data_IF_729295406277
#
_entry.id   IF_729295406277
#
_cell.length_a   1.000
_cell.length_b   1.000
_cell.length_c   1.000
_cell.angle_alpha   90.00
_cell.angle_beta   90.00
_cell.angle_gamma   90.00
#
_symmetry.space_group_name_H-M   'P 1'
#
loop_
_entity.id
_entity.type
_entity.pdbx_description
1 polymer ?
#
# COMPACT_ATOMS: atom_id res chain seq x y z
N UNK A 1 9.99 2.10 0.29
CA UNK A 1 9.73 1.53 1.73
C UNK A 1 8.38 3.07 1.89
N UNK A 2 7.15 1.96 2.93
CA UNK A 2 6.13 2.57 3.01
C UNK A 2 6.41 3.07 4.29
N UNK A 3 5.49 4.44 4.59
CA UNK A 3 5.95 5.04 5.75
C UNK A 3 4.60 4.48 6.51
N UNK A 4 4.41 3.99 7.69
CA UNK A 4 3.57 4.31 8.93
C UNK A 4 3.91 5.33 10.16
N UNK A 5 2.55 5.09 10.48
CA UNK A 5 2.34 6.75 11.45
C UNK A 5 4.21 7.22 12.34
N UNK A 6 4.15 8.90 12.05
CA UNK A 6 5.41 9.06 13.62
C UNK A 6 6.92 8.14 12.72
N UNK A 7 6.75 7.87 11.64
CA UNK A 7 8.45 7.17 11.63
C UNK A 7 9.29 5.95 11.71
N UNK A 8 8.09 5.17 11.65
CA UNK A 8 8.06 4.08 11.74
C UNK A 8 7.69 3.63 10.08
N UNK A 9 8.53 2.96 9.11
CA UNK A 9 8.79 2.49 7.82
C UNK A 9 8.89 1.25 7.73
N UNK A 10 8.38 0.42 6.58
CA UNK A 10 8.26 -0.94 6.22
C UNK A 10 8.18 -0.91 5.24
N UNK A 11 9.31 -2.47 4.06
CA UNK A 11 9.45 -1.84 3.12
C UNK A 11 8.19 -2.76 1.99
N UNK A 12 8.28 -2.71 0.88
CA UNK A 12 6.90 -2.91 -0.01
C UNK A 12 6.57 -4.48 0.14
N UNK A 13 8.26 -4.93 -0.03
CA UNK A 13 8.26 -6.43 0.02
C UNK A 13 7.59 -7.26 1.18
N UNK A 14 7.93 -6.25 1.96
CA UNK A 14 6.84 -6.77 3.27
C UNK A 14 6.04 -6.64 3.19
N UNK A 15 4.70 -5.89 2.96
CA UNK A 15 3.81 -5.58 2.83
C UNK A 15 3.14 -6.60 2.10
N UNK A 16 4.03 -6.60 0.90
CA UNK A 16 2.87 -7.38 -0.32
C UNK A 16 3.48 -8.73 -0.29
N UNK A 17 4.75 -8.95 0.40
CA UNK A 17 5.47 -10.55 0.19
C UNK A 17 6.59 -10.99 -0.65
N UNK A 18 7.47 -11.66 -0.27
CA UNK A 18 8.77 -11.79 -0.89
C UNK A 18 8.76 -12.05 -2.67
N UNK A 19 7.21 -12.76 -3.03
CA UNK A 19 7.14 -12.94 -4.54
C UNK A 19 6.18 -12.79 -5.03
N UNK A 20 6.07 -11.01 -4.60
CA UNK A 20 5.41 -9.75 -5.40
C UNK A 20 5.57 -9.67 -6.87
N UNK A 21 4.82 -9.18 -7.90
CA UNK A 21 4.68 -9.36 -9.52
C UNK A 21 5.72 -7.92 -9.36
N UNK A 22 5.86 -7.11 -8.37
CA UNK A 22 6.87 -6.01 -8.55
C UNK A 22 8.02 -6.25 -9.32
N UNK A 23 8.51 -5.25 -10.45
CA UNK A 23 9.79 -5.63 -10.85
C UNK A 23 10.80 -5.44 -9.68
N UNK A 24 11.46 -6.32 -9.56
CA UNK A 24 12.97 -6.10 -8.33
C UNK A 24 13.72 -5.35 -8.87
N UNK A 25 14.01 -4.04 -9.30
CA UNK A 25 15.34 -3.52 -9.53
C UNK A 25 15.21 -2.06 -8.06
N UNK A 26 15.39 -3.23 -6.97
CA UNK A 26 15.73 -2.82 -5.56
C UNK A 26 17.09 -3.20 -5.21
N UNK A 27 18.06 -2.23 -5.06
CA UNK A 27 19.11 -2.56 -4.78
C UNK A 27 18.99 -2.52 -3.18
N UNK A 28 19.41 -3.86 -2.51
CA UNK A 28 19.52 -3.94 -0.94
C UNK A 28 21.20 -2.89 -0.54
N UNK A 29 21.43 -2.52 0.34
CA UNK A 29 22.42 -1.56 0.59
C UNK A 29 22.84 -2.18 2.20
N UNK A 30 23.85 -3.15 2.29
CA UNK A 30 24.35 -3.59 3.59
C UNK A 30 25.17 -2.45 4.10
N UNK A 31 25.14 -2.08 5.23
CA UNK A 31 26.74 -1.86 5.85
C UNK A 31 25.95 -0.92 6.85
N UNK A 32 26.37 -1.66 7.94
CA UNK A 32 27.19 -1.31 9.56
C UNK A 32 26.62 -0.52 10.34
N UNK A 33 26.88 -0.84 11.64
CA UNK A 33 26.88 -0.74 12.73
C UNK A 33 27.75 0.40 13.51
N UNK A 34 27.53 1.49 14.29
CA UNK A 34 28.32 2.05 15.08
C UNK A 34 27.37 2.83 16.23
N UNK A 35 28.09 2.44 17.17
CA UNK A 35 27.04 3.00 18.21
C UNK A 35 27.35 4.41 18.76
N UNK A 36 26.61 5.30 20.01
CA UNK A 36 26.51 6.42 21.04
C UNK A 36 25.76 7.03 21.42
N UNK A 37 25.28 6.51 22.42
CA UNK A 37 24.84 7.12 23.86
C UNK A 37 23.73 9.05 23.51
N UNK A 38 22.97 9.07 24.13
CA UNK A 38 22.37 10.29 24.57
C UNK A 38 22.26 11.41 25.07
N UNK A 39 21.31 12.66 25.70
CA UNK A 39 21.26 13.81 26.17
C UNK A 39 20.49 14.45 26.21
N UNK A 40 18.88 14.80 26.97
CA UNK A 40 18.21 15.58 27.93
C UNK A 40 17.53 16.62 27.33
N UNK A 41 16.15 16.93 27.77
CA UNK A 41 14.98 17.58 27.40
C UNK A 41 15.17 19.19 27.53
N UNK A 42 14.63 20.02 26.55
CA UNK A 42 13.32 20.74 27.00
C UNK A 42 12.76 21.21 26.64
N UNK A 43 11.39 21.39 27.36
CA UNK A 43 9.96 22.12 26.81
C UNK A 43 9.64 23.13 26.31
N UNK A 44 8.85 23.31 24.68
CA UNK A 44 7.91 23.73 24.45
C UNK A 44 6.65 23.59 23.39
N UNK A 45 5.57 23.83 24.36
CA UNK A 45 4.13 23.60 23.72
C UNK A 45 3.79 24.77 22.35
N UNK A 46 3.39 23.76 21.51
CA UNK A 46 2.69 24.26 20.39
C UNK A 46 1.92 23.49 19.39
N UNK A 47 0.72 23.10 20.07
CA UNK A 47 -0.21 22.64 18.75
C UNK A 47 -0.08 21.52 17.80
N UNK A 48 -1.01 20.70 17.27
CA UNK A 48 -1.82 20.47 16.27
C UNK A 48 -0.74 19.10 15.56
N UNK A 49 -1.11 17.85 14.99
CA UNK A 49 -1.85 17.60 13.53
C UNK A 49 -1.26 16.33 12.96
N UNK A 50 -2.69 15.91 12.12
CA UNK A 50 -2.63 14.14 11.54
C UNK A 50 -1.65 14.41 10.49
N UNK A 51 -1.93 12.94 9.89
CA UNK A 51 -0.63 13.01 9.06
C UNK A 51 -0.98 11.82 7.83
N UNK A 52 -0.87 11.87 6.46
CA UNK A 52 -0.89 10.61 5.44
C UNK A 52 0.47 10.49 4.94
N UNK A 53 1.46 9.59 5.00
CA UNK A 53 2.85 9.43 4.46
C UNK A 53 2.65 8.99 3.11
N UNK A 54 3.78 10.05 2.00
CA UNK A 54 4.25 9.49 0.86
C UNK A 54 5.58 9.62 0.76
N UNK A 55 6.36 8.91 0.06
CA UNK A 55 7.46 8.88 -0.35
C UNK A 55 7.92 8.80 -2.21
N UNK A 56 8.45 9.57 -2.59
CA UNK A 56 9.09 9.68 -3.58
C UNK A 56 10.55 8.41 -3.52
N UNK A 57 10.97 7.82 -4.96
CA UNK A 57 11.57 7.28 -5.50
C UNK A 57 13.34 8.20 -5.53
N UNK A 58 14.54 7.32 -5.03
CA UNK A 58 15.57 7.96 -5.53
C UNK A 58 16.07 7.64 -6.81
N UNK A 59 17.33 7.74 -7.89
CA UNK A 59 17.90 7.56 -8.71
C UNK A 59 19.26 7.12 -9.31
N UNK A 60 19.39 6.18 -10.26
CA UNK A 60 20.58 6.49 -10.89
C UNK A 60 20.37 5.17 -12.13
N UNK A 61 20.75 5.12 -13.47
CA UNK A 61 21.28 5.64 -14.57
C UNK A 61 21.13 5.07 -16.04
N UNK A 62 21.34 5.99 -17.16
CA UNK A 62 20.35 5.88 -18.06
C UNK A 62 20.47 4.84 -18.97
N UNK A 63 18.96 4.30 -19.53
CA UNK A 63 18.99 3.19 -20.58
C UNK A 63 17.56 3.89 -21.48
N UNK A 64 17.57 4.06 -22.70
CA UNK A 64 16.65 4.69 -23.75
C UNK A 64 15.50 4.77 -22.99
N UNK A 65 15.22 6.18 -23.18
CA UNK A 65 13.86 7.21 -23.34
C UNK A 65 12.27 6.19 -23.51
N UNK A 66 12.36 4.85 -22.28
CA UNK A 66 10.65 5.27 -21.20
C UNK A 66 10.52 6.10 -20.76
N UNK A 67 9.43 6.63 -20.65
CA UNK A 67 9.13 7.34 -19.44
C UNK A 67 9.33 6.58 -17.75
N UNK A 68 10.29 7.16 -16.97
CA UNK A 68 11.16 6.35 -15.82
C UNK A 68 9.64 6.16 -15.18
N UNK A 69 9.69 5.61 -14.50
CA UNK A 69 8.20 5.21 -13.61
C UNK A 69 8.59 5.01 -12.08
N UNK A 70 8.09 5.67 -11.60
CA UNK A 70 7.65 6.06 -10.00
C UNK A 70 6.75 4.90 -9.19
N UNK A 71 7.67 4.51 -8.38
CA UNK A 71 6.76 4.02 -6.98
C UNK A 71 5.75 4.91 -6.38
N UNK A 72 4.76 4.92 -6.27
CA UNK A 72 4.46 5.64 -5.36
C UNK A 72 2.87 4.73 -4.12
N UNK A 73 2.70 5.19 -3.27
CA UNK A 73 1.97 4.57 -2.50
C UNK A 73 0.46 5.78 -1.81
N UNK A 74 -0.41 5.11 -1.11
CA UNK A 74 -1.63 6.16 -0.11
C UNK A 74 -2.15 5.03 0.82
N UNK A 75 -1.79 5.13 1.67
CA UNK A 75 -2.71 4.64 2.91
C UNK A 75 -4.18 5.12 3.62
N UNK A 76 -5.06 4.81 3.34
CA UNK A 76 -6.25 5.18 3.55
C UNK A 76 -7.13 4.32 4.78
N UNK A 77 -7.07 5.35 6.05
CA UNK A 77 -7.71 4.55 6.95
C UNK A 77 -9.82 4.58 7.22
N UNK A 78 -10.06 3.87 7.52
CA UNK A 78 -11.67 3.62 7.18
C UNK A 78 -12.38 3.56 8.81
N UNK A 79 -12.97 4.56 9.40
CA UNK A 79 -12.67 4.61 10.72
C UNK A 79 -14.02 3.90 11.02
N UNK A 80 -14.68 3.25 12.19
CA UNK A 80 -16.10 2.49 11.95
C UNK A 80 -17.40 2.84 11.70
N UNK A 81 -17.39 4.46 11.77
CA UNK A 81 -18.54 5.08 10.83
C UNK A 81 -18.57 5.21 9.45
N UNK A 82 -17.03 4.86 9.04
CA UNK A 82 -17.17 5.21 7.23
C UNK A 82 -17.27 4.26 6.72
N UNK A 83 -17.01 4.20 5.23
CA UNK A 83 -17.99 3.17 4.22
C UNK A 83 -16.65 2.07 4.18
N UNK A 84 -17.49 1.04 4.46
CA UNK A 84 -16.03 0.14 4.02
C UNK A 84 -16.30 -1.16 2.93
N UNK A 85 -16.58 -0.50 1.63
CA UNK A 85 -16.71 -1.19 0.49
C UNK A 85 -15.33 -0.38 -0.05
N UNK A 86 -14.28 -1.37 -0.64
CA UNK A 86 -13.38 -0.70 -1.37
C UNK A 86 -13.62 -1.69 -2.91
N UNK A 87 -13.67 -0.10 -3.66
CA UNK A 87 -13.71 -0.08 -4.91
C UNK A 87 -12.43 0.03 -5.87
N UNK A 88 -12.30 -0.73 -6.84
CA UNK A 88 -11.08 -0.11 -7.75
C UNK A 88 -11.10 1.01 -8.43
N UNK A 89 -9.48 2.15 -8.14
CA UNK A 89 -9.15 3.24 -8.28
C UNK A 89 -9.45 3.48 -9.76
N UNK A 90 -8.86 2.72 -10.54
CA UNK A 90 -8.76 2.49 -12.00
C UNK A 90 -8.87 1.34 -12.90
N UNK A 91 -9.16 1.18 -13.80
CA UNK A 91 -8.83 0.54 -15.00
C UNK A 91 -7.80 -0.46 -14.24
N UNK A 92 -7.48 -1.58 -14.22
CA UNK A 92 -7.01 -2.50 -13.84
C UNK A 92 -7.09 -4.41 -13.90
N UNK A 93 -5.78 -5.34 -14.11
CA UNK A 93 -5.89 -6.87 -14.25
C UNK A 93 -5.52 -7.09 -12.88
N UNK A 94 -6.43 -7.85 -12.08
CA UNK A 94 -5.63 -7.98 -11.17
C UNK A 94 -5.32 -9.95 -11.71
N UNK A 95 -3.90 -10.29 -11.54
CA UNK A 95 -3.22 -11.31 -11.85
C UNK A 95 -3.31 -12.40 -10.85
N UNK A 96 -3.49 -12.25 -9.70
CA UNK A 96 -3.25 -13.30 -8.12
C UNK A 96 -3.94 -12.10 -6.70
N UNK A 97 -3.70 -13.11 -6.08
CA UNK A 97 -3.95 -12.84 -4.47
C UNK A 97 -3.07 -13.28 -3.60
N UNK A 98 -2.87 -12.82 -2.62
CA UNK A 98 -1.71 -13.30 -1.58
C UNK A 98 -2.98 -12.95 -0.25
N UNK A 99 -3.29 -13.94 0.64
CA UNK A 99 -3.53 -13.91 1.99
C UNK A 99 -3.12 -14.35 2.78
N UNK A 100 -2.10 -13.19 3.62
CA UNK A 100 -1.02 -13.47 4.77
C UNK A 100 -1.97 -13.35 6.23
N UNK A 101 -2.30 -14.73 6.73
CA UNK A 101 -2.81 -15.19 8.07
C UNK A 101 -2.11 -14.13 8.99
N UNK A 102 -2.64 -13.68 10.12
CA UNK A 102 -2.10 -12.55 10.75
C UNK A 102 -2.50 -12.30 11.98
N UNK A 103 -1.75 -11.32 12.67
CA UNK A 103 -2.48 -10.69 14.20
C UNK A 103 -3.72 -9.67 13.71
N UNK A 104 -4.30 -9.32 14.54
CA UNK A 104 -5.51 -8.42 14.19
C UNK A 104 -5.58 -7.48 15.35
N UNK A 105 -4.20 -6.68 15.28
CA UNK A 105 -3.87 -5.23 16.38
C UNK A 105 -4.68 -4.03 15.85
N UNK A 106 -5.22 -3.34 16.57
CA UNK A 106 -6.24 -2.10 16.33
C UNK A 106 -5.66 -1.23 15.64
N UNK A 107 -6.32 -0.70 14.59
CA UNK A 107 -6.04 0.28 13.71
C UNK A 107 -6.01 1.60 14.24
N UNK A 108 -6.02 2.26 15.25
CA UNK A 108 -6.43 2.94 15.88
C UNK A 108 -4.68 4.22 16.02
N UNK A 109 -4.89 5.26 16.35
CA UNK A 109 -3.94 6.27 16.09
C UNK A 109 -2.98 5.93 17.44
N UNK A 110 -3.36 5.45 18.49
CA UNK A 110 -2.61 4.94 19.18
C UNK A 110 -1.40 3.68 18.87
N UNK A 111 -2.42 2.91 18.17
CA UNK A 111 -1.56 1.71 18.00
C UNK A 111 -0.15 1.63 16.65
N UNK A 112 -1.52 2.59 15.94
CA UNK A 112 -0.27 2.69 14.26
C UNK A 112 1.05 3.60 14.90
N UNK A 113 1.04 4.12 16.33
CA UNK A 113 2.27 4.65 16.80
C UNK A 113 3.28 3.97 17.56
N UNK A 114 2.98 2.78 18.47
CA UNK A 114 3.54 2.24 18.92
C UNK A 114 3.98 1.15 18.54
N UNK A 115 3.21 0.53 17.40
CA UNK A 115 3.38 -1.11 17.36
C UNK A 115 4.31 -0.83 15.90
N UNK A 116 5.19 -1.67 15.89
CA UNK A 116 5.95 -1.75 14.35
C UNK A 116 5.84 -2.57 13.21
N UNK A 117 5.78 -2.64 11.84
CA UNK A 117 5.24 -3.61 11.25
C UNK A 117 3.72 -3.34 11.34
N UNK A 118 2.71 -2.50 11.55
CA UNK A 118 1.40 -2.92 12.07
C UNK A 118 0.81 -3.27 10.87
N UNK A 119 0.69 -3.07 9.59
CA UNK A 119 -0.03 -3.35 8.88
C UNK A 119 0.68 -4.92 8.28
N UNK A 120 2.06 -4.91 8.56
CA UNK A 120 2.40 -6.20 8.12
C UNK A 120 2.22 -7.28 9.15
N UNK A 121 2.18 -7.45 10.29
CA UNK A 121 1.84 -8.04 11.61
C UNK A 121 0.52 -8.94 10.92
N UNK A 122 -0.83 -7.62 10.62
CA UNK A 122 -1.78 -7.89 11.09
C UNK A 122 -2.10 -8.57 9.57
N UNK A 123 -3.22 -9.43 9.58
CA UNK A 123 -4.37 -10.45 8.56
C UNK A 123 -4.18 -9.55 7.64
N UNK A 124 -4.08 -9.87 6.52
CA UNK A 124 -4.61 -8.96 4.64
C UNK A 124 -4.61 -9.71 4.03
N UNK A 125 -5.50 -9.34 3.19
CA UNK A 125 -5.31 -9.99 1.56
C UNK A 125 -4.95 -8.55 0.48
N UNK A 126 -4.28 -9.06 -0.40
CA UNK A 126 -3.13 -8.19 -1.02
C UNK A 126 -3.43 -8.75 -2.56
N UNK A 127 -3.88 -8.10 -3.69
CA UNK A 127 -4.17 -8.01 -4.74
C UNK A 127 -3.31 -7.25 -5.30
N UNK A 128 -3.07 -8.18 -6.27
CA UNK A 128 -1.71 -7.79 -7.35
C UNK A 128 -1.97 -7.47 -8.60
N UNK A 129 -1.69 -6.86 -9.43
CA UNK A 129 -1.79 -6.87 -10.71
C UNK A 129 -0.97 -5.69 -11.50
N UNK A 130 -1.83 -5.36 -12.82
CA UNK A 130 -1.35 -4.82 -13.61
C UNK A 130 -2.30 -3.29 -14.23
N UNK A 131 -2.19 -2.04 -14.27
CA UNK A 131 -3.21 -1.21 -14.47
C UNK A 131 -2.13 -0.33 -15.80
N UNK A 132 -3.12 0.60 -15.95
CA UNK A 132 -2.57 1.28 -17.47
C UNK A 132 -1.07 1.52 -17.18
N UNK A 133 -0.40 1.91 -16.21
CA UNK A 133 1.06 2.84 -16.16
C UNK A 133 2.14 1.27 -15.03
N UNK A 134 1.28 0.25 -14.93
CA UNK A 134 2.43 -0.24 -14.74
C UNK A 134 1.99 -1.55 -13.92
N UNK A 135 3.07 -1.67 -12.51
CA UNK A 135 1.96 -2.42 -11.42
C UNK A 135 1.34 -1.27 -10.83
N UNK A 136 0.14 -2.18 -9.99
CA UNK A 136 -0.63 -2.02 -9.05
C UNK A 136 -0.86 -3.37 -8.37
N UNK A 137 -1.14 -2.54 -7.17
CA UNK A 137 -1.34 -3.75 -6.05
C UNK A 137 -2.01 -2.68 -4.54
N UNK A 138 -3.16 -3.56 -4.29
CA UNK A 138 -4.26 -3.28 -2.72
C UNK A 138 -4.16 -4.55 -2.15
N UNK A 139 -3.67 -3.84 -1.12
CA UNK A 139 -3.78 -4.48 0.51
C UNK A 139 -4.95 -4.17 1.19
N UNK A 140 -5.57 -4.97 1.47
CA UNK A 140 -6.99 -5.04 2.25
C UNK A 140 -6.45 -5.44 3.90
N UNK A 141 -6.56 -4.43 5.01
CA UNK A 141 -5.96 -4.76 5.91
C UNK A 141 -6.87 -5.08 7.27
N UNK A 142 -6.50 -5.88 7.90
CA UNK A 142 -7.65 -6.46 8.79
C UNK A 142 -7.37 -5.87 10.40
N UNK A 143 -8.03 -5.63 11.28
CA UNK A 143 -7.86 -5.12 12.34
C UNK A 143 -8.66 -5.47 13.61
N UNK A 144 -8.48 -5.97 14.84
CA UNK A 144 -9.23 -5.98 16.23
C UNK A 144 -10.38 -5.96 15.91
N UNK A 145 -11.43 -7.11 16.54
CA UNK A 145 -13.15 -7.77 16.22
C UNK A 145 -13.37 -7.64 14.99
N UNK A 146 -12.48 -7.01 14.03
CA UNK A 146 -13.21 -6.96 12.53
C UNK A 146 -11.94 -7.29 11.59
N UNK A 147 -11.69 -8.36 12.03
CA UNK A 147 -10.86 -9.13 10.59
C UNK A 147 -11.22 -9.85 9.37
N UNK A 148 -12.17 -9.73 9.73
CA UNK A 148 -13.00 -10.20 7.97
C UNK A 148 -13.17 -9.26 6.71
N UNK A 149 -12.25 -9.57 5.90
CA UNK A 149 -12.15 -9.13 4.72
C UNK A 149 -12.78 -10.16 3.48
N UNK A 150 -13.83 -9.76 2.87
CA UNK A 150 -14.31 -9.99 1.90
C UNK A 150 -13.92 -9.95 0.07
N UNK A 151 -13.71 -10.97 -0.67
CA UNK A 151 -13.42 -10.32 -1.69
C UNK A 151 -14.38 -10.86 -2.38
N UNK A 152 -14.69 -9.99 -3.79
CA UNK A 152 -16.15 -10.24 -4.26
C UNK A 152 -15.85 -10.91 -5.25
N UNK A 153 -14.71 -11.18 -6.26
CA UNK A 153 -13.83 -11.89 -6.98
C UNK A 153 -13.76 -12.91 -6.40
N UNK A 154 -13.41 -13.28 -5.52
CA UNK A 154 -13.46 -14.61 -4.60
C UNK A 154 -14.14 -15.22 -3.77
N UNK A 155 -14.98 -15.35 -3.38
CA UNK A 155 -16.36 -15.56 -2.04
C UNK A 155 -16.25 -16.34 -1.45
N UNK A 156 -15.15 -17.62 -1.83
CA UNK A 156 -14.99 -18.52 -1.25
C UNK A 156 -13.74 -18.45 0.12
N UNK A 157 -13.13 -17.41 -0.63
CA UNK A 157 -12.23 -17.15 0.52
C UNK A 157 -12.41 -16.42 1.88
N UNK A 158 -12.03 -17.25 2.70
CA UNK A 158 -12.71 -16.61 4.37
C UNK A 158 -11.34 -16.21 4.87
N UNK A 159 -11.35 -14.90 5.21
CA UNK A 159 -10.11 -14.46 6.62
C UNK A 159 -10.68 -14.34 8.09
N UNK A 160 -9.82 -13.94 8.72
CA UNK A 160 -10.09 -14.14 10.46
C UNK A 160 -10.40 -15.40 10.49
N UNK A 161 -9.69 -16.42 10.54
CA UNK A 161 -9.87 -17.89 10.96
C UNK A 161 -8.83 -17.88 12.31
N UNK A 162 -9.32 -18.74 12.86
CA UNK A 162 -8.81 -19.02 14.12
C UNK A 162 -6.85 -19.23 13.81
N UNK A 163 -6.41 -18.16 14.27
CA UNK A 163 -4.68 -18.64 14.11
C UNK A 163 -4.29 -19.13 14.96
N UNK A 164 -4.13 -20.59 14.45
CA UNK A 164 -3.08 -21.89 15.23
C UNK A 164 -2.31 -21.23 15.43
N UNK A 165 -1.30 -20.62 16.60
CA UNK A 165 -0.06 -20.52 16.69
C UNK A 165 0.88 -21.67 16.78
N UNK A 166 1.23 -22.12 15.16
CA UNK A 166 2.21 -22.69 15.10
C UNK A 166 3.47 -22.10 15.20
N UNK A 167 4.64 -22.89 15.74
CA UNK A 167 5.74 -22.71 16.13
C UNK A 167 6.61 -21.81 14.88
N UNK A 168 6.05 -21.66 13.72
CA UNK A 168 6.61 -21.22 12.71
C UNK A 168 5.35 -20.06 11.28
N UNK A 169 5.84 -18.90 11.22
CA UNK A 169 4.69 -18.16 10.21
C UNK A 169 4.58 -19.46 9.40
N UNK A 170 3.08 -19.60 8.87
CA UNK A 170 2.02 -20.09 7.99
C UNK A 170 2.67 -18.83 5.93
N UNK A 171 3.09 -19.66 5.27
CA UNK A 171 3.59 -18.85 4.15
C UNK A 171 2.17 -18.24 3.52
N UNK A 172 1.95 -17.36 2.77
CA UNK A 172 1.02 -16.42 2.52
C UNK A 172 -0.24 -17.63 1.70
N UNK A 173 -1.20 -18.07 1.87
CA UNK A 173 -2.38 -18.71 0.87
C UNK A 173 -2.32 -17.86 -0.44
N UNK A 174 -1.90 -18.43 -1.61
CA UNK A 174 -1.84 -17.95 -2.84
C UNK A 174 -2.55 -18.23 -3.83
N UNK A 175 -3.25 -17.16 -4.79
CA UNK A 175 -4.08 -17.92 -5.87
C UNK A 175 -3.91 -17.12 -7.11
N UNK A 176 -3.76 -17.29 -7.83
CA UNK A 176 -3.48 -16.86 -9.16
C UNK A 176 -4.47 -16.70 -10.51
N UNK A 177 -5.03 -15.86 -10.64
CA UNK A 177 -6.00 -15.78 -11.94
C UNK A 177 -5.69 -15.91 -13.12
N UNK A 178 -6.66 -17.18 -13.59
CA UNK A 178 -6.72 -17.81 -14.76
C UNK A 178 -7.56 -16.81 -15.86
N UNK A 179 -7.02 -16.40 -17.37
CA UNK A 179 -5.79 -16.68 -17.65
C UNK A 179 -4.20 -16.05 -17.26
N UNK A 180 -2.97 -16.70 -16.69
CA UNK A 180 -2.41 -15.88 -16.07
C UNK A 180 -2.05 -14.27 -16.91
N UNK A 181 -2.12 -14.55 -17.99
CA UNK A 181 -1.55 -13.13 -18.65
C UNK A 181 -2.76 -11.99 -18.60
N UNK A 182 -4.12 -12.49 -18.16
CA UNK A 182 -5.16 -11.23 -17.94
C UNK A 182 -5.77 -11.07 -16.47
N UNK A 183 -5.77 -11.86 -16.50
CA UNK A 183 -6.31 -12.35 -14.46
C UNK A 183 -7.83 -11.91 -14.49
N UNK A 184 -8.35 -10.77 -13.63
CA UNK A 184 -9.51 -10.30 -13.05
C UNK A 184 -9.65 -9.17 -14.05
N UNK A 185 -10.13 -8.42 -14.92
CA UNK A 185 -10.30 -7.51 -15.23
C UNK A 185 -11.34 -6.60 -14.71
N UNK A 186 -10.82 -5.59 -13.87
CA UNK A 186 -11.83 -4.60 -13.17
C UNK A 186 -11.42 -3.13 -14.04
N UNK A 187 -12.91 -2.92 -13.65
CA UNK A 187 -13.13 -0.89 -14.57
C UNK A 187 -12.67 -0.33 -12.69
N UNK A 188 -12.49 0.69 -13.48
CA UNK A 188 -12.68 2.06 -12.21
C UNK A 188 -14.19 2.64 -11.74
N UNK A 189 -14.27 2.31 -10.23
CA UNK A 189 -15.38 2.15 -9.85
C UNK A 189 -15.86 0.72 -9.42
N UNK A 190 -15.16 -0.27 -9.90
CA UNK A 190 -15.87 -1.40 -9.61
C UNK A 190 -15.84 -1.86 -8.35
N UNK A 191 -16.89 -2.87 -7.73
CA UNK A 191 -16.98 -2.79 -6.21
C UNK A 191 -15.53 -4.02 -6.32
N UNK A 192 -14.87 -3.94 -5.07
CA UNK A 192 -13.68 -5.55 -5.14
C UNK A 192 -13.50 -5.93 -3.92
N UNK A 193 -13.84 -5.13 -2.65
CA UNK A 193 -13.97 -6.10 -1.67
C UNK A 193 -14.66 -5.35 -0.42
N UNK A 194 -14.85 -5.84 0.75
CA UNK A 194 -15.55 -5.37 1.73
C UNK A 194 -14.71 -5.70 2.74
N UNK A 195 -14.55 -4.67 3.93
CA UNK A 195 -14.40 -4.51 5.15
C UNK A 195 -15.80 -5.11 6.22
N UNK A 196 -15.97 -6.06 7.11
CA UNK A 196 -16.93 -6.20 7.87
C UNK A 196 -17.46 -4.66 8.86
N UNK A 197 -16.44 -4.11 9.29
CA UNK A 197 -16.56 -3.30 10.06
C UNK A 197 -14.91 -2.13 10.48
N UNK A 198 -14.65 -1.59 10.04
CA UNK A 198 -13.46 -0.67 10.64
C UNK A 198 -11.96 -1.64 9.63
N UNK A 199 -11.16 -0.69 8.94
CA UNK A 199 -10.03 -1.17 8.61
C UNK A 199 -8.69 -0.45 7.89
N UNK A 200 -7.68 -0.85 7.30
CA UNK A 200 -7.08 0.35 6.06
C UNK A 200 -6.85 -0.73 4.54
N UNK A 201 -7.04 0.42 4.05
CA UNK A 201 -6.49 -0.11 2.30
C UNK A 201 -5.15 0.57 2.31
N UNK A 202 -3.91 0.12 1.81
CA UNK A 202 -3.00 0.10 1.25
C UNK A 202 -2.85 0.13 -0.29
N UNK A 203 -2.58 1.36 -1.11
CA UNK A 203 -2.84 0.99 -2.34
C UNK A 203 -1.54 1.30 -2.66
N UNK A 204 -0.61 0.71 -4.01
CA UNK A 204 0.64 0.78 -4.23
C UNK A 204 0.63 0.71 -5.89
N UNK A 205 1.22 1.31 -6.50
CA UNK A 205 1.40 1.92 -7.66
C UNK A 205 2.43 2.41 -8.64
N UNK A 206 2.78 1.83 -9.83
CA UNK A 206 4.30 2.58 -10.65
C UNK A 206 3.00 3.66 -11.33
N UNK A 207 3.81 4.79 -11.44
CA UNK A 207 3.64 5.77 -12.56
C UNK A 207 4.64 6.74 -12.80
N UNK A 208 4.01 7.32 -14.18
CA UNK A 208 5.16 8.14 -14.92
C UNK A 208 5.80 9.30 -13.70
N UNK A 209 7.22 9.74 -14.03
CA UNK A 209 7.29 10.81 -13.41
C UNK A 209 8.55 11.69 -14.42
N UNK A 210 8.98 12.86 -13.47
CA UNK A 210 9.15 13.84 -14.86
C UNK A 210 10.83 13.44 -15.37
N UNK A 211 10.67 13.48 -16.58
CA UNK A 211 12.18 13.52 -16.79
C UNK A 211 12.83 14.96 -17.19
N UNK A 212 13.95 15.06 -16.45
CA UNK A 212 14.50 16.32 -17.27
C UNK A 212 15.26 16.28 -18.94
N UNK A 213 14.06 15.88 -19.61
CA UNK A 213 14.40 16.10 -21.07
C UNK A 213 15.15 17.55 -21.43
N UNK A 214 16.16 17.65 -22.73
CA UNK A 214 16.57 18.92 -22.95
C UNK A 214 14.94 19.52 -23.88
N UNK A 215 14.36 18.59 -24.15
CA UNK A 215 13.26 19.23 -24.79
C UNK A 215 11.99 19.43 -24.14
N UNK A 216 12.11 20.20 -23.97
CA UNK A 216 10.54 20.86 -22.81
C UNK A 216 9.13 20.69 -23.25
N UNK A 217 8.99 19.62 -24.34
CA UNK A 217 7.57 18.66 -25.21
C UNK A 217 7.00 17.80 -24.63
N UNK A 218 5.97 17.67 -23.26
CA UNK A 218 5.30 16.92 -22.75
C UNK A 218 6.17 15.39 -22.01
N UNK A 219 6.45 15.92 -20.62
CA UNK A 219 6.15 14.88 -19.56
C UNK A 219 5.06 14.57 -18.71
N UNK A 220 4.25 13.92 -18.72
CA UNK A 220 3.02 14.00 -18.07
C UNK A 220 4.03 13.54 -16.41
N UNK A 221 3.62 14.39 -15.15
CA UNK A 221 3.75 14.06 -13.92
C UNK A 221 2.61 13.50 -12.98
N UNK A 222 2.80 12.37 -12.43
CA UNK A 222 1.51 12.04 -11.24
C UNK A 222 1.81 12.82 -10.47
N UNK A 223 0.93 13.37 -9.89
CA UNK A 223 0.84 14.27 -8.67
C UNK A 223 -0.69 13.82 -7.71
N UNK A 224 -0.15 13.44 -6.01
CA UNK A 224 -1.53 13.56 -5.35
C UNK A 224 -2.14 14.70 -5.11
N UNK A 225 -3.60 14.91 -5.54
CA UNK A 225 -4.27 15.81 -4.89
C UNK A 225 -4.57 15.72 -3.87
N UNK A 226 -4.35 14.62 -2.89
CA UNK A 226 -4.63 14.70 -1.55
C UNK A 226 -3.39 14.86 -0.87
N UNK A 227 -3.81 15.16 0.41
CA UNK A 227 -2.27 15.30 1.30
C UNK A 227 -2.84 14.56 2.76
N UNK A 228 -1.75 14.73 3.48
CA UNK A 228 -1.49 14.55 4.63
C UNK A 228 -2.48 14.74 5.25
N UNK A 229 -3.21 13.74 5.66
CA UNK A 229 -4.57 13.68 6.68
C UNK A 229 -6.34 14.20 6.46
N UNK A 230 -5.77 13.95 4.87
CA UNK A 230 -6.83 14.58 4.57
C UNK A 230 -8.20 13.16 4.53
N UNK A 231 -9.39 13.95 4.29
CA UNK A 231 -10.77 12.95 4.02
C UNK A 231 -10.92 12.93 2.63
N UNK A 232 -11.38 11.55 2.20
CA UNK A 232 -11.36 11.29 1.03
C UNK A 232 -13.06 10.47 0.91
N UNK A 233 -13.69 10.96 -0.10
CA UNK A 233 -14.90 10.72 -0.31
C UNK A 233 -14.38 9.25 -1.50
N UNK A 234 -15.79 8.61 -1.88
CA UNK A 234 -15.77 7.52 -2.95
C UNK A 234 -15.77 8.37 -4.09
N UNK A 235 -15.06 7.99 -4.87
CA UNK A 235 -15.32 8.64 -6.48
C UNK A 235 -14.53 9.72 -6.27
N UNK A 236 -13.65 10.67 -5.48
CA UNK A 236 -12.89 11.46 -5.10
C UNK A 236 -11.37 11.01 -6.29
N UNK A 237 -11.01 11.82 -6.45
CA UNK A 237 -9.70 12.07 -7.57
C UNK A 237 -8.14 11.78 -6.36
N UNK A 238 -7.92 10.78 -5.88
CA UNK A 238 -6.40 11.03 -4.98
C UNK A 238 -5.31 11.22 -5.89
N UNK A 239 -5.21 11.26 -7.27
CA UNK A 239 -4.05 12.31 -7.64
C UNK A 239 -4.85 12.37 -9.57
N UNK A 240 -3.72 13.10 -10.22
CA UNK A 240 -4.34 13.80 -11.60
C UNK A 240 -2.69 13.65 -12.00
N UNK A 241 -2.56 13.51 -13.20
CA UNK A 241 -1.79 13.98 -14.15
C UNK A 241 -1.57 15.31 -14.69
N UNK A 242 0.27 16.04 -14.46
CA UNK A 242 -0.48 17.29 -14.72
C UNK A 242 -0.14 16.89 -16.54
N UNK A 243 -0.66 17.47 -17.67
CA UNK A 243 -0.43 17.73 -18.25
C UNK A 243 -0.04 18.82 -19.08
N UNK A 244 1.06 18.82 -19.55
CA UNK A 244 1.80 20.72 -19.63
C UNK A 244 1.00 21.42 -20.12
#
# INVERSE_FOLDING_TARGET
MIEQVKGFSYSVSSLLGASSLLPMNVVDDNTNQDGGQEGSMDDTNQKSWWRVSLASPKVRDPAPARPMKGLFYCVIYLSPGDYHRIHSPADWNVLGRRHFSGRLFPMNERATRTIRNLYVENERVVLEGKWQEGFMAMAAVGATNIGSIELFIEPTLRTNRPWKKLLHPEPPEEQVYEPRSTGVLLKKGDELAAFNMGSTVVLVFQAPILQPSADKSTSAEFSFCIKKGDRVHMGEALGRWHDP
#
